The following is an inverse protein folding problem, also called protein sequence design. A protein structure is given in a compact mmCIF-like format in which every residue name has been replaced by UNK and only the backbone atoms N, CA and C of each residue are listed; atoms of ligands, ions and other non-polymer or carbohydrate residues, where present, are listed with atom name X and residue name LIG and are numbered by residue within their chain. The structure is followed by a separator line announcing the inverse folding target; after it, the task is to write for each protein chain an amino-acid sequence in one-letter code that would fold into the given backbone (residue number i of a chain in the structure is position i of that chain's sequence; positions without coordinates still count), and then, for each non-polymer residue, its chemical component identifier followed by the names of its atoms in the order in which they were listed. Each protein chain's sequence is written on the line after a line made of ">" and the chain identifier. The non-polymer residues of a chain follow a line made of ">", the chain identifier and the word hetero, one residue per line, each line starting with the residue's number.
data_IF_286586314923
#
_entry.id   IF_286586314923
#
_cell.length_a   1.000
_cell.length_b   1.000
_cell.length_c   1.000
_cell.angle_alpha   90.00
_cell.angle_beta   90.00
_cell.angle_gamma   90.00
#
_symmetry.space_group_name_H-M   'P 1'
#
loop_
_entity.id
_entity.type
_entity.pdbx_description
1 polymer ?
#
# COMPACT_ATOMS: atom_id res chain seq x y z
N UNK A 1 5.38 8.07 3.03
CA UNK A 1 4.79 6.76 2.62
C UNK A 1 4.63 5.44 3.74
N UNK A 2 3.25 5.06 3.67
CA UNK A 2 2.43 3.92 4.64
C UNK A 2 1.92 2.72 3.87
N UNK A 3 2.36 1.10 4.09
CA UNK A 3 1.60 0.73 3.49
C UNK A 3 0.58 -0.15 4.74
N UNK A 4 -0.32 -0.32 4.87
CA UNK A 4 -1.53 -0.53 6.45
C UNK A 4 -2.21 -2.00 5.46
N UNK A 5 -2.56 -3.04 6.71
CA UNK A 5 -2.74 -4.39 6.76
C UNK A 5 -3.63 -4.41 6.29
N UNK A 6 -4.80 -3.36 6.42
CA UNK A 6 -6.57 -2.96 5.43
C UNK A 6 -5.99 -2.88 4.12
N UNK A 7 -4.94 -2.99 3.82
CA UNK A 7 -4.64 -2.58 1.95
C UNK A 7 -4.39 -1.17 1.69
N UNK A 8 -4.74 -0.06 2.80
CA UNK A 8 -4.04 1.03 2.09
C UNK A 8 -2.75 0.98 2.45
N UNK A 9 -2.48 1.64 0.86
CA UNK A 9 -1.34 2.61 0.70
C UNK A 9 -1.64 4.36 0.88
N UNK A 10 -0.74 4.78 1.80
CA UNK A 10 -0.75 6.32 1.79
C UNK A 10 0.46 7.05 1.65
N UNK A 11 0.28 8.30 1.10
CA UNK A 11 1.49 9.07 0.89
C UNK A 11 1.04 10.55 1.92
N UNK A 12 1.93 10.67 2.82
CA UNK A 12 1.98 11.63 3.65
C UNK A 12 3.09 13.02 3.28
N UNK A 13 2.75 14.46 3.47
CA UNK A 13 3.57 15.47 3.28
C UNK A 13 4.07 14.97 4.95
N UNK A 14 5.55 15.33 4.70
CA UNK A 14 6.85 14.79 5.57
C UNK A 14 6.74 16.03 6.71
N UNK A 15 6.20 17.04 7.14
CA UNK A 15 6.45 18.37 7.81
C UNK A 15 5.16 18.18 8.39
N UNK A 16 4.33 18.27 8.11
CA UNK A 16 2.97 17.87 8.57
C UNK A 16 1.91 17.02 8.59
N UNK A 17 2.59 16.04 8.27
CA UNK A 17 1.83 14.49 8.34
C UNK A 17 0.23 14.49 8.01
N UNK A 18 -0.33 15.72 6.70
CA UNK A 18 -1.16 15.43 5.70
C UNK A 18 -1.37 14.63 5.01
N UNK A 19 -2.68 13.43 5.13
CA UNK A 19 -2.85 12.83 3.84
C UNK A 19 -2.96 13.19 2.58
N UNK A 20 -1.63 12.93 1.89
CA UNK A 20 -1.94 13.39 0.34
C UNK A 20 -2.18 12.51 -0.86
N UNK A 21 -2.31 11.47 -0.80
CA UNK A 21 -2.88 10.80 -1.54
C UNK A 21 -2.62 9.14 -0.45
N UNK A 22 -3.82 8.25 -1.56
CA UNK A 22 -3.99 7.14 -0.82
C UNK A 22 -4.59 5.76 -2.43
N UNK A 23 -4.42 4.76 -2.03
CA UNK A 23 -4.58 3.53 -2.74
C UNK A 23 -5.18 2.68 -2.21
N UNK A 24 -6.28 1.45 -2.60
CA UNK A 24 -6.22 0.43 -1.96
C UNK A 24 -5.73 -0.51 -2.76
N UNK A 25 -5.62 -1.36 -2.66
CA UNK A 25 -4.25 -2.66 -3.45
C UNK A 25 -5.44 -3.74 -3.66
N UNK A 26 -6.56 -4.10 -2.54
CA UNK A 26 -7.73 -5.10 -3.04
C UNK A 26 -7.27 -5.75 -1.87
N UNK A 27 -6.28 -6.07 -1.84
CA UNK A 27 -5.96 -7.48 -0.70
C UNK A 27 -5.12 -6.81 0.78
N UNK A 28 -4.89 -7.35 1.65
CA UNK A 28 -3.99 -7.13 2.56
C UNK A 28 -2.74 -6.99 2.22
N UNK A 29 -2.01 -5.87 3.41
CA UNK A 29 -0.08 -5.66 2.84
C UNK A 29 0.32 -5.93 4.07
N UNK A 30 1.33 -6.85 4.24
CA UNK A 30 1.99 -7.97 5.14
C UNK A 30 3.65 -7.18 4.76
N UNK A 31 4.31 -6.52 3.56
CA UNK A 31 5.35 -6.19 2.90
C UNK A 31 5.32 -4.35 3.05
N UNK A 32 6.68 -4.43 3.43
CA UNK A 32 7.16 -2.92 3.98
C UNK A 32 6.99 -2.83 1.93
N UNK A 33 7.01 -1.20 2.53
CA UNK A 33 6.98 -0.56 0.61
C UNK A 33 8.54 -0.02 0.25
N UNK A 34 9.08 -0.44 -0.73
CA UNK A 34 10.17 0.49 -1.85
C UNK A 34 10.03 1.53 -2.31
N UNK A 35 11.35 2.39 -2.51
CA UNK A 35 11.49 3.19 -3.30
C UNK A 35 12.71 3.02 -4.28
N UNK A 36 12.63 2.77 -5.67
CA UNK A 36 14.04 2.95 -6.54
C UNK A 36 13.51 3.91 -7.81
N UNK A 37 14.54 3.75 -8.56
CA UNK A 37 14.28 4.64 -10.00
C UNK A 37 15.12 4.16 -10.95
N UNK A 38 14.33 4.25 -11.95
CA UNK A 38 14.81 3.73 -13.49
C UNK A 38 14.83 5.13 -14.64
N UNK A 39 16.06 5.13 -15.34
CA UNK A 39 16.43 6.52 -16.30
C UNK A 39 16.20 7.50 -15.27
N UNK A 40 16.29 7.76 -14.15
CA UNK A 40 16.21 8.87 -13.45
C UNK A 40 14.45 9.24 -12.95
N UNK A 41 13.51 8.56 -13.40
CA UNK A 41 12.54 8.21 -12.73
C UNK A 41 11.85 7.58 -12.02
N UNK A 42 11.77 7.95 -10.70
CA UNK A 42 11.31 7.56 -9.11
C UNK A 42 10.33 6.41 -9.24
N UNK A 43 10.19 5.89 -8.76
CA UNK A 43 8.61 4.96 -8.54
C UNK A 43 9.03 4.49 -6.90
N UNK A 44 7.70 4.27 -6.63
CA UNK A 44 7.63 3.03 -5.07
C UNK A 44 7.04 1.93 -5.39
N UNK A 45 7.17 0.84 -4.90
CA UNK A 45 6.61 -0.66 -5.22
C UNK A 45 5.87 -1.12 -3.94
N UNK A 46 5.14 -1.56 -3.81
CA UNK A 46 4.61 -2.28 -2.85
C UNK A 46 3.94 -4.28 -3.14
N UNK A 47 4.09 -4.97 -2.52
CA UNK A 47 3.76 -6.71 -2.61
C UNK A 47 2.70 -6.36 -1.43
N UNK A 48 1.34 -6.57 -2.20
CA UNK A 48 0.31 -6.94 -1.28
C UNK A 48 0.12 -8.64 -1.19
N UNK A 49 -0.49 -8.99 -0.64
CA UNK A 49 -0.74 -10.35 -0.07
C UNK A 49 -0.33 -10.12 1.30
N UNK A 50 -0.61 -11.81 1.78
CA UNK A 50 0.26 -12.47 2.75
C UNK A 50 0.07 -12.19 4.25
N UNK A 51 -0.60 -10.95 4.78
CA UNK A 51 -1.15 -10.22 5.91
C UNK A 51 -2.36 -11.70 6.88
N UNK A 52 -1.95 -12.68 6.50
CA UNK A 52 -3.08 -14.04 7.11
C UNK A 52 -2.95 -13.29 8.66
N UNK A 53 -4.15 -12.64 8.75
CA UNK A 53 -3.99 -12.87 10.70
C UNK A 53 -4.60 -11.22 11.12
N UNK A 54 -4.49 -10.53 9.90
CA UNK A 54 -4.66 -8.49 10.48
C UNK A 54 -6.17 -8.41 10.29
N UNK A 55 -7.33 -9.52 9.83
CA UNK A 55 -9.17 -9.16 10.03
C UNK A 55 -9.46 -9.25 11.22
N UNK A 56 -8.77 -8.90 12.39
CA UNK A 56 -9.82 -9.09 13.27
C UNK A 56 -10.04 -7.53 14.06
N UNK A 57 -9.34 -5.84 13.46
CA UNK A 57 -9.87 -4.86 13.90
C UNK A 57 -10.22 -4.01 13.08
N UNK A 58 -10.53 -4.75 11.90
CA UNK A 58 -11.13 -3.49 10.88
C UNK A 58 -12.77 -3.38 11.12
N UNK A 59 -13.39 -2.22 10.67
CA UNK A 59 -14.74 -2.38 11.40
C UNK A 59 -15.56 -2.79 10.66
N UNK A 60 -15.43 -3.18 9.22
CA UNK A 60 -15.67 -4.32 8.36
C UNK A 60 -15.90 -5.72 8.70
N UNK A 61 -16.06 -6.57 9.20
CA UNK A 61 -16.03 -7.66 8.76
C UNK A 61 -16.03 -8.68 7.55
N UNK A 62 -16.32 -8.16 6.84
CA UNK A 62 -17.01 -8.42 5.30
C UNK A 62 -15.98 -8.28 4.19
N UNK A 63 -14.83 -7.38 4.76
CA UNK A 63 -13.70 -7.17 3.82
C UNK A 63 -12.49 -8.30 4.11
N UNK A 64 -13.05 -9.64 3.79
CA UNK A 64 -11.99 -10.34 3.63
C UNK A 64 -11.06 -9.88 2.41
N UNK A 65 -9.96 -9.33 2.82
CA UNK A 65 -9.06 -8.91 1.69
C UNK A 65 -8.16 -10.40 0.86
N UNK A 66 -8.75 -10.83 -0.12
CA UNK A 66 -7.95 -11.94 -0.68
C UNK A 66 -6.89 -12.53 -0.90
N UNK A 67 -6.63 -13.42 -0.64
CA UNK A 67 -4.93 -14.13 -0.69
C UNK A 67 -4.45 -14.43 -1.85
N UNK A 68 -4.88 -13.51 -2.83
CA UNK A 68 -4.08 -13.35 -4.50
C UNK A 68 -2.99 -12.00 -4.40
N UNK A 69 -2.13 -12.47 -3.90
CA UNK A 69 -0.95 -11.56 -4.33
C UNK A 69 -0.57 -10.68 -5.59
N UNK A 70 -0.53 -9.66 -4.94
CA UNK A 70 -0.23 -8.76 -6.10
C UNK A 70 0.73 -7.51 -5.74
N UNK A 71 1.48 -7.41 -6.77
CA UNK A 71 2.74 -5.81 -6.87
C UNK A 71 2.24 -4.84 -7.71
N UNK A 72 2.03 -3.68 -6.70
CA UNK A 72 1.48 -2.28 -7.61
C UNK A 72 3.23 -1.70 -7.81
N UNK A 73 3.26 -0.72 -8.63
CA UNK A 73 4.39 -0.01 -8.91
C UNK A 73 3.51 1.33 -9.16
N UNK A 74 4.05 2.44 -8.97
CA UNK A 74 3.36 3.74 -8.82
C UNK A 74 5.00 4.65 -9.02
N UNK A 75 4.71 5.76 -10.00
CA UNK A 75 5.11 7.17 -10.81
C UNK A 75 4.19 7.82 -10.95
N UNK A 76 4.93 9.52 -11.21
CA UNK A 76 4.33 9.70 -11.63
C UNK A 76 4.54 9.98 -13.40
N UNK A 77 3.09 10.52 -14.17
CA UNK A 77 2.74 11.03 -15.40
C UNK A 77 4.17 11.45 -15.98
N UNK A 78 4.71 10.94 -17.57
CA UNK A 78 5.60 11.81 -18.14
C UNK A 78 5.20 13.44 -18.04
#
# INVERSE_FOLDING_TARGET
>A
MSAWPNGEVAVYDKDTGAKLWNFYTGTSIAAAAITYAVDGKQYFAILAGGARGAISTAPNPGAQLGGNPNLWVFGLPD
#
